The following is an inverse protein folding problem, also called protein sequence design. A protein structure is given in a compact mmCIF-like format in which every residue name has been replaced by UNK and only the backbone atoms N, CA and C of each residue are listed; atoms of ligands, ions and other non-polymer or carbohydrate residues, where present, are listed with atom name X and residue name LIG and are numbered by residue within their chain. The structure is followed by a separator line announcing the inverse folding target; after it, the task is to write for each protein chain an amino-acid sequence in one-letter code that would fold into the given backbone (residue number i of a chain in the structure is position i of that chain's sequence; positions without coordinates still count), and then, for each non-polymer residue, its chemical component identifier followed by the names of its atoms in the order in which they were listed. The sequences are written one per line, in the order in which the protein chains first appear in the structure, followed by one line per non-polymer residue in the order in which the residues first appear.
data_IF_272010628083
#
_entry.id   IF_272010628083
#
_cell.length_a   1.000
_cell.length_b   1.000
_cell.length_c   1.000
_cell.angle_alpha   90.00
_cell.angle_beta   90.00
_cell.angle_gamma   90.00
#
_symmetry.space_group_name_H-M   'P 1'
#
loop_
_entity.id
_entity.type
_entity.pdbx_description
1 polymer ?
#
# COMPACT_ATOMS: atom_id res chain seq x y z
N UNK A 1 -102.07 -9.13 11.76
CA UNK A 1 -101.67 -8.23 11.01
C UNK A 1 -100.05 -7.87 12.19
N UNK A 2 -98.98 -8.25 11.17
CA UNK A 2 -97.89 -8.01 11.94
C UNK A 2 -96.89 -6.71 12.18
N UNK A 3 -95.71 -6.19 12.78
CA UNK A 3 -94.66 -5.66 12.50
C UNK A 3 -93.80 -6.18 13.56
N UNK A 4 -92.97 -7.01 13.33
CA UNK A 4 -91.61 -7.00 12.70
C UNK A 4 -90.38 -5.92 13.93
N UNK A 5 -89.60 -7.18 14.26
CA UNK A 5 -88.33 -7.40 15.13
C UNK A 5 -87.39 -7.11 14.04
N UNK A 6 -86.34 -5.97 14.16
CA UNK A 6 -84.83 -6.14 13.65
C UNK A 6 -83.93 -6.26 14.93
N UNK A 7 -83.17 -6.97 14.12
CA UNK A 7 -81.90 -7.68 14.83
C UNK A 7 -80.61 -6.57 14.34
N UNK A 8 -80.14 -5.60 15.73
CA UNK A 8 -79.12 -4.56 14.98
C UNK A 8 -77.81 -5.42 15.34
N UNK A 9 -77.14 -5.64 14.14
CA UNK A 9 -75.96 -6.56 13.87
C UNK A 9 -74.93 -5.76 13.82
N UNK A 10 -73.92 -5.93 15.06
CA UNK A 10 -73.12 -5.41 15.06
C UNK A 10 -71.43 -6.17 14.22
N UNK A 11 -71.12 -5.17 12.92
CA UNK A 11 -70.19 -5.55 12.46
C UNK A 11 -68.60 -5.00 12.98
N UNK A 12 -67.78 -5.52 13.28
CA UNK A 12 -66.52 -5.34 13.79
C UNK A 12 -65.64 -6.03 12.99
N UNK A 13 -65.15 -4.53 12.30
CA UNK A 13 -64.05 -4.61 11.18
C UNK A 13 -62.71 -4.53 11.79
N UNK A 14 -62.31 -6.01 11.99
CA UNK A 14 -60.40 -6.28 11.87
C UNK A 14 -59.52 -5.10 11.27
N UNK A 15 -59.63 -4.61 11.41
CA UNK A 15 -58.15 -3.92 10.65
C UNK A 15 -56.72 -4.51 11.04
N UNK A 16 -56.65 -5.42 10.22
CA UNK A 16 -55.27 -6.13 10.09
C UNK A 16 -54.09 -4.91 9.86
N UNK A 17 -53.32 -3.97 10.52
CA UNK A 17 -51.91 -3.33 10.13
C UNK A 17 -51.17 -4.09 10.04
N UNK A 18 -50.63 -4.40 8.44
CA UNK A 18 -49.51 -4.91 7.66
C UNK A 18 -48.39 -3.87 8.18
N UNK A 19 -47.49 -4.11 9.54
CA UNK A 19 -46.20 -3.81 9.79
C UNK A 19 -45.43 -4.11 8.60
N UNK A 20 -44.73 -3.31 7.81
CA UNK A 20 -43.91 -3.25 7.19
C UNK A 20 -43.07 -3.60 7.16
N UNK A 21 -41.81 -4.32 7.57
CA UNK A 21 -41.18 -4.83 8.13
C UNK A 21 -40.02 -4.72 7.05
N UNK A 22 -39.42 -3.06 7.21
CA UNK A 22 -37.93 -2.72 6.30
C UNK A 22 -36.82 -3.72 6.76
N UNK A 23 -36.91 -4.57 5.67
CA UNK A 23 -35.41 -5.29 5.99
C UNK A 23 -34.08 -4.40 6.29
N UNK A 24 -33.35 -5.14 7.13
CA UNK A 24 -32.46 -4.05 7.47
C UNK A 24 -31.08 -4.08 6.19
N UNK A 25 -31.22 -2.72 5.73
CA UNK A 25 -30.06 -2.38 5.49
C UNK A 25 -28.57 -3.19 5.32
N UNK A 26 -28.16 -4.15 4.51
CA UNK A 26 -27.44 -4.52 5.11
C UNK A 26 -25.98 -3.81 5.21
N UNK A 27 -25.15 -3.62 5.96
CA UNK A 27 -24.38 -2.83 6.38
C UNK A 27 -22.74 -3.27 5.59
N UNK A 28 -22.13 -2.37 4.45
CA UNK A 28 -21.04 -2.36 3.80
C UNK A 28 -19.97 -2.67 4.68
N UNK A 29 -19.80 -4.16 4.16
CA UNK A 29 -18.65 -4.75 4.33
C UNK A 29 -17.33 -3.87 4.16
N UNK A 30 -16.27 -3.92 5.49
CA UNK A 30 -15.26 -3.10 5.25
C UNK A 30 -13.97 -4.03 5.46
N UNK A 31 -13.40 -3.80 4.63
CA UNK A 31 -12.19 -4.73 4.52
C UNK A 31 -11.31 -3.33 5.36
N UNK A 32 -10.44 -4.14 6.20
CA UNK A 32 -8.92 -3.35 6.67
C UNK A 32 -7.73 -3.70 5.79
N UNK A 33 -7.27 -2.96 5.30
CA UNK A 33 -5.84 -3.12 4.12
C UNK A 33 -4.73 -2.59 4.98
N UNK A 34 -3.85 -3.68 5.38
CA UNK A 34 -2.33 -3.16 5.81
C UNK A 34 -1.80 -2.86 4.72
N UNK A 35 -1.29 -1.80 4.57
CA UNK A 35 -0.34 -1.34 2.52
C UNK A 35 0.92 -0.66 3.00
N UNK A 36 2.03 -1.19 2.97
CA UNK A 36 2.92 -0.18 2.80
C UNK A 36 3.30 0.48 1.51
N UNK A 37 3.97 1.59 2.30
CA UNK A 37 4.24 3.02 1.70
C UNK A 37 4.86 2.73 -0.34
N UNK A 38 5.39 1.54 -0.82
CA UNK A 38 5.73 1.52 -2.09
C UNK A 38 4.63 0.42 -2.58
N UNK A 39 3.31 0.55 -2.42
CA UNK A 39 1.92 0.14 -3.27
C UNK A 39 0.66 0.67 -2.51
N UNK A 40 0.76 2.21 -1.70
CA UNK A 40 0.24 2.61 -1.39
C UNK A 40 -1.17 3.34 -2.06
N UNK A 41 0.14 4.14 -3.14
CA UNK A 41 -0.89 4.67 -3.99
C UNK A 41 -1.15 4.38 -4.93
N UNK A 42 -0.97 2.84 -5.22
CA UNK A 42 -1.85 1.92 -5.99
C UNK A 42 -3.35 1.50 -5.66
N UNK A 43 -3.41 0.90 -4.13
CA UNK A 43 -4.80 0.77 -3.39
C UNK A 43 -5.37 1.96 -3.37
N UNK A 44 -4.51 3.13 -2.75
CA UNK A 44 -5.48 4.31 -2.87
C UNK A 44 -6.31 4.45 -4.36
N UNK A 45 -5.90 4.55 -5.22
CA UNK A 45 -5.95 4.92 -6.42
C UNK A 45 -7.06 3.86 -6.58
N UNK A 46 -7.11 2.90 -6.71
CA UNK A 46 -7.97 1.93 -6.89
C UNK A 46 -9.67 1.99 -6.11
N UNK A 47 -8.97 2.43 -4.62
CA UNK A 47 -10.65 2.42 -3.90
C UNK A 47 -11.84 2.93 -4.47
N UNK A 48 -11.84 4.08 -4.78
CA UNK A 48 -12.77 4.55 -5.37
C UNK A 48 -13.62 3.87 -6.21
N UNK A 49 -13.03 3.63 -7.19
CA UNK A 49 -13.72 2.52 -8.73
C UNK A 49 -14.20 1.25 -7.88
N UNK A 50 -13.08 0.67 -7.09
CA UNK A 50 -13.58 -0.58 -6.74
C UNK A 50 -14.41 -0.94 -5.67
N UNK A 51 -15.05 0.06 -4.80
CA UNK A 51 -16.18 0.65 -3.69
C UNK A 51 -17.09 0.76 -4.34
N UNK A 52 -17.35 2.00 -5.57
CA UNK A 52 -18.14 2.19 -6.29
C UNK A 52 -18.61 0.62 -7.02
N UNK A 53 -18.06 0.24 -7.72
CA UNK A 53 -18.31 -1.23 -8.22
C UNK A 53 -18.65 -2.18 -7.75
N UNK A 54 -18.35 -2.75 -6.12
CA UNK A 54 -18.58 -3.46 -5.21
C UNK A 54 -19.61 -3.96 -4.34
N UNK A 55 -19.12 -2.36 -3.39
CA UNK A 55 -19.75 -1.81 -2.54
C UNK A 55 -19.07 -2.13 -1.12
N UNK A 56 -17.92 -2.93 -1.49
CA UNK A 56 -17.06 -2.70 -0.41
C UNK A 56 -16.57 -1.90 -0.45
N UNK A 57 -15.92 -1.71 1.32
CA UNK A 57 -15.33 -0.26 1.84
C UNK A 57 -13.58 -0.78 2.25
N UNK A 58 -13.10 0.13 1.68
CA UNK A 58 -11.88 -0.08 2.12
C UNK A 58 -11.09 0.60 3.40
N UNK A 59 -11.10 0.11 4.41
CA UNK A 59 -10.03 1.04 5.36
C UNK A 59 -8.60 0.67 5.04
N UNK A 60 -7.85 1.70 4.75
CA UNK A 60 -6.57 1.31 3.70
C UNK A 60 -5.45 2.17 5.08
N UNK A 61 -4.36 1.35 5.54
CA UNK A 61 -4.00 1.71 6.76
C UNK A 61 -2.10 1.83 6.40
N UNK A 62 -1.51 2.98 6.86
CA UNK A 62 -0.13 2.90 6.19
C UNK A 62 0.68 2.05 7.49
N UNK A 63 1.30 0.56 6.53
CA UNK A 63 2.11 0.03 7.90
C UNK A 63 3.19 -0.25 6.79
N UNK A 64 4.37 -0.05 7.52
CA UNK A 64 5.81 -0.71 7.11
C UNK A 64 5.94 -2.27 6.41
N UNK A 65 6.32 -2.44 5.37
CA UNK A 65 6.39 -4.07 4.84
C UNK A 65 7.59 -4.41 6.04
N UNK A 66 8.84 -3.99 6.42
CA UNK A 66 9.54 -4.17 7.35
C UNK A 66 9.70 -3.29 8.23
N UNK A 67 11.38 -3.85 9.41
CA UNK A 67 11.51 -2.89 10.12
C UNK A 67 10.82 -3.28 11.43
N UNK A 68 11.72 -2.44 12.48
CA UNK A 68 11.06 -2.74 14.11
C UNK A 68 10.14 -1.43 14.34
N UNK A 69 9.42 -1.40 13.84
CA UNK A 69 8.55 -0.65 14.20
C UNK A 69 7.79 -0.81 14.62
N UNK A 70 6.45 -0.48 15.89
CA UNK A 70 5.10 -1.27 16.31
C UNK A 70 4.44 -1.56 14.94
N UNK A 71 4.35 -0.38 14.15
CA UNK A 71 3.41 -0.21 13.17
C UNK A 71 3.34 -1.19 11.89
N UNK A 72 4.77 -1.50 11.85
CA UNK A 72 5.25 -2.62 10.58
C UNK A 72 4.33 -3.94 10.77
N UNK A 73 4.29 -4.48 9.36
CA UNK A 73 2.94 -5.56 9.28
C UNK A 73 3.43 -6.66 9.94
N UNK A 74 4.60 -7.15 10.45
CA UNK A 74 5.16 -8.39 10.77
C UNK A 74 4.55 -8.09 12.37
N UNK A 75 4.93 -7.09 12.74
CA UNK A 75 4.76 -7.00 14.51
C UNK A 75 3.02 -6.97 14.73
N UNK A 76 2.25 -5.97 13.62
CA UNK A 76 1.03 -5.76 13.77
C UNK A 76 0.28 -7.37 13.55
N UNK A 77 0.92 -8.32 12.94
CA UNK A 77 -0.06 -9.40 12.90
C UNK A 77 0.36 -10.50 14.02
N UNK A 78 1.68 -9.92 14.51
CA UNK A 78 2.27 -11.14 16.03
C UNK A 78 1.52 -10.33 16.65
N UNK A 79 0.95 -9.55 17.08
CA UNK A 79 0.29 -9.14 17.97
C UNK A 79 -1.34 -9.59 17.57
N UNK A 80 -1.70 -10.17 16.88
CA UNK A 80 -3.21 -10.41 16.19
C UNK A 80 -3.63 -9.25 16.02
N UNK A 81 -3.67 -8.17 15.09
CA UNK A 81 -4.38 -7.61 15.54
C UNK A 81 -5.50 -7.36 13.54
N UNK A 82 -6.67 -7.15 13.93
CA UNK A 82 -7.36 -7.54 13.00
C UNK A 82 -6.87 -6.77 11.20
N UNK A 83 -7.10 -7.58 10.72
CA UNK A 83 -6.58 -6.99 9.63
C UNK A 83 -7.13 -8.19 8.29
N UNK A 84 -7.79 -7.64 7.17
CA UNK A 84 -8.20 -8.35 5.66
C UNK A 84 -7.20 -8.98 4.88
N UNK A 85 -6.40 -7.91 4.56
CA UNK A 85 -5.76 -8.02 3.27
C UNK A 85 -4.27 -7.29 4.19
N UNK A 86 -3.00 -8.17 3.18
CA UNK A 86 -1.22 -7.11 3.49
C UNK A 86 -1.15 -6.67 1.98
N UNK A 87 -0.75 -6.04 1.80
CA UNK A 87 -0.05 -5.18 0.74
C UNK A 87 1.30 -4.61 1.26
N UNK A 88 2.74 -5.59 0.93
CA UNK A 88 3.62 -5.26 0.72
C UNK A 88 4.94 -5.76 0.15
N UNK A 89 6.34 -5.80 0.22
CA UNK A 89 7.55 -6.50 -0.55
C UNK A 89 6.86 -7.75 -0.54
N UNK A 90 7.12 -8.63 -1.65
CA UNK A 90 7.19 -9.99 -1.87
C UNK A 90 7.45 -11.09 -1.35
N UNK A 91 9.20 -10.42 -0.99
CA UNK A 91 9.80 -11.44 -0.22
C UNK A 91 9.89 -11.50 1.12
N UNK A 92 9.03 -10.04 1.57
CA UNK A 92 8.63 -10.08 3.54
C UNK A 92 7.48 -10.98 3.51
N UNK A 93 6.57 -10.69 2.32
CA UNK A 93 5.28 -11.57 2.04
C UNK A 93 5.23 -13.07 2.62
N UNK A 94 6.42 -13.55 1.69
CA UNK A 94 6.68 -14.99 1.99
C UNK A 94 7.02 -15.61 3.16
N UNK A 95 7.79 -14.66 3.97
CA UNK A 95 7.91 -15.14 5.50
C UNK A 95 6.69 -14.84 6.40
N UNK A 96 6.08 -14.32 5.89
CA UNK A 96 4.41 -14.20 6.61
C UNK A 96 3.75 -15.61 6.50
N UNK A 97 4.24 -16.17 4.77
CA UNK A 97 3.52 -17.69 4.23
C UNK A 97 4.01 -18.51 5.23
N UNK A 98 5.29 -18.10 5.67
CA UNK A 98 6.14 -19.35 6.11
C UNK A 98 5.83 -19.00 7.42
N UNK A 99 5.47 -18.06 7.92
CA UNK A 99 4.82 -18.04 9.59
C UNK A 99 3.13 -18.40 9.89
N UNK A 100 2.40 -18.66 8.50
CA UNK A 100 0.90 -19.03 8.04
C UNK A 100 0.13 -18.21 9.16
N UNK A 101 0.61 -16.58 9.18
CA UNK A 101 -0.03 -15.29 9.19
C UNK A 101 -1.07 -15.08 8.08
N UNK A 102 -0.30 -15.31 6.90
CA UNK A 102 -1.51 -15.32 5.67
C UNK A 102 -1.59 -16.43 5.19
N UNK A 103 -2.82 -16.52 4.01
CA UNK A 103 -3.40 -17.42 2.98
C UNK A 103 -1.78 -17.59 1.58
N UNK A 104 -1.18 -18.94 1.49
CA UNK A 104 -0.77 -18.87 0.73
C UNK A 104 -1.75 -18.90 -0.71
N UNK A 105 -2.45 -19.33 -0.96
CA UNK A 105 -3.31 -19.36 -2.00
C UNK A 105 -4.16 -18.29 -2.50
N UNK A 106 -3.82 -17.24 -1.86
CA UNK A 106 -4.43 -16.21 -1.83
C UNK A 106 -3.44 -14.97 -2.44
N UNK A 107 -1.90 -15.25 -2.61
CA UNK A 107 -1.17 -14.57 -2.78
C UNK A 107 -0.91 -13.94 -4.17
N UNK A 108 -0.83 -13.09 -4.41
CA UNK A 108 -0.85 -12.16 -6.17
C UNK A 108 -0.10 -11.15 -5.87
N UNK A 109 0.86 -11.69 -6.57
CA UNK A 109 1.77 -10.11 -7.19
C UNK A 109 1.53 -9.10 -8.12
N UNK A 110 1.63 -8.14 -8.12
CA UNK A 110 0.88 -6.97 -7.59
C UNK A 110 1.92 -6.18 -8.70
N UNK A 111 3.02 -5.74 -8.73
CA UNK A 111 3.70 -4.41 -9.23
C UNK A 111 5.03 -4.68 -8.92
N UNK A 112 5.94 -4.02 -9.88
CA UNK A 112 7.65 -4.04 -9.83
C UNK A 112 7.81 -2.69 -9.46
N UNK A 113 8.51 -2.31 -8.71
CA UNK A 113 9.12 -1.13 -8.46
C UNK A 113 10.96 -0.87 -8.42
N UNK A 114 11.05 0.21 -8.87
CA UNK A 114 12.60 0.30 -8.94
C UNK A 114 12.58 1.61 -8.10
N UNK A 115 14.33 1.38 -7.46
CA UNK A 115 14.59 3.16 -6.88
C UNK A 115 15.50 4.33 -7.33
N UNK A 116 14.57 4.94 -7.21
CA UNK A 116 14.79 6.30 -7.76
C UNK A 116 15.58 7.32 -6.84
N UNK A 117 15.60 8.83 -6.97
CA UNK A 117 16.66 9.47 -6.59
C UNK A 117 15.68 10.57 -6.00
N UNK A 118 15.49 11.45 -5.37
CA UNK A 118 14.83 12.77 -5.45
C UNK A 118 15.56 13.95 -4.46
N UNK A 119 15.73 15.24 -5.46
CA UNK A 119 15.92 16.66 -4.57
C UNK A 119 15.18 17.29 -4.13
N UNK A 120 15.04 18.02 -3.20
CA UNK A 120 13.97 19.00 -3.02
C UNK A 120 13.42 19.38 -4.26
N UNK A 121 12.41 19.97 -4.28
CA UNK A 121 11.59 20.81 -5.63
C UNK A 121 12.63 21.98 -5.88
N UNK A 122 12.90 21.93 -7.30
CA UNK A 122 13.82 23.69 -7.77
C UNK A 122 15.94 23.09 -7.43
N UNK A 123 15.66 22.08 -6.26
CA UNK A 123 17.17 22.03 -6.45
C UNK A 123 17.65 21.70 -8.10
N UNK A 124 19.31 22.05 -8.20
CA UNK A 124 19.92 21.28 -8.97
C UNK A 124 20.01 19.37 -9.18
N UNK A 125 19.24 18.86 -9.90
CA UNK A 125 19.63 17.42 -10.34
C UNK A 125 20.84 16.91 -10.49
N UNK A 126 21.63 16.00 -10.13
CA UNK A 126 22.91 15.49 -10.24
C UNK A 126 22.65 14.75 -11.19
N UNK A 127 23.66 14.74 -12.56
CA UNK A 127 23.81 13.22 -13.11
C UNK A 127 24.12 12.03 -12.20
N UNK A 128 23.03 11.24 -12.74
CA UNK A 128 23.28 9.95 -12.59
C UNK A 128 22.90 9.26 -13.17
N UNK A 129 23.46 8.92 -14.67
CA UNK A 129 23.06 8.62 -15.72
C UNK A 129 24.14 6.92 -15.98
N UNK A 130 25.19 7.15 -15.81
CA UNK A 130 26.23 6.57 -15.36
C UNK A 130 26.43 5.77 -13.93
N UNK A 131 27.17 4.80 -13.76
CA UNK A 131 28.20 4.36 -12.57
C UNK A 131 28.86 5.30 -12.08
N UNK A 132 29.27 6.00 -12.70
CA UNK A 132 30.43 6.98 -12.44
C UNK A 132 30.08 8.60 -11.84
N UNK A 133 29.32 8.44 -12.48
CA UNK A 133 28.23 10.06 -12.59
C UNK A 133 26.92 9.99 -11.00
N UNK A 134 26.89 8.81 -10.70
CA UNK A 134 26.05 8.49 -9.78
C UNK A 134 26.89 8.39 -8.43
N UNK A 135 27.93 7.85 -8.30
CA UNK A 135 28.73 7.45 -7.47
C UNK A 135 29.40 8.91 -7.22
N UNK A 136 29.98 9.89 -8.25
CA UNK A 136 30.09 11.28 -7.74
C UNK A 136 28.92 11.81 -6.68
N UNK A 137 27.44 12.34 -7.56
CA UNK A 137 26.61 12.42 -7.00
C UNK A 137 26.62 11.76 -5.67
N UNK A 138 26.77 10.61 -5.12
CA UNK A 138 26.68 10.47 -3.78
C UNK A 138 27.47 11.13 -2.93
N UNK A 139 28.87 11.34 -3.55
CA UNK A 139 30.29 11.09 -2.83
C UNK A 139 30.21 13.12 -2.81
N UNK A 140 29.75 13.75 -3.50
CA UNK A 140 29.38 15.44 -3.49
C UNK A 140 28.20 15.81 -2.63
N UNK A 141 27.34 14.99 -2.57
CA UNK A 141 26.49 15.81 -1.97
C UNK A 141 26.58 16.04 -0.35
N UNK A 142 25.69 16.38 0.14
CA UNK A 142 25.95 17.21 1.88
C UNK A 142 24.93 15.87 2.52
N UNK A 143 23.91 15.39 2.35
CA UNK A 143 23.39 14.71 2.78
C UNK A 143 22.20 13.30 2.61
N UNK A 144 22.34 12.74 2.96
CA UNK A 144 21.69 11.36 2.16
C UNK A 144 20.45 10.53 3.01
N UNK A 145 19.48 10.55 2.76
CA UNK A 145 18.32 10.04 3.50
C UNK A 145 18.07 8.51 2.55
N UNK A 146 17.65 7.38 2.94
CA UNK A 146 17.14 6.44 2.36
C UNK A 146 16.30 5.47 3.54
N UNK A 147 15.17 5.02 2.79
CA UNK A 147 13.93 4.13 3.73
C UNK A 147 14.84 3.43 4.54
N UNK A 148 14.08 2.74 5.31
CA UNK A 148 14.16 1.39 5.97
C UNK A 148 13.62 0.49 5.78
N UNK A 149 12.74 -0.01 4.53
CA UNK A 149 12.14 -0.85 3.51
C UNK A 149 13.45 -1.27 2.54
N UNK A 150 12.90 -2.11 1.67
CA UNK A 150 13.37 -2.83 0.63
C UNK A 150 14.65 -2.04 -0.13
N UNK A 151 13.84 -0.95 -0.88
CA UNK A 151 15.10 0.00 -1.41
C UNK A 151 16.42 0.11 -0.15
N UNK A 152 16.25 1.03 0.98
CA UNK A 152 17.16 1.00 1.37
C UNK A 152 17.80 0.15 2.38
N UNK A 153 17.22 -0.84 2.71
CA UNK A 153 17.90 -2.02 3.12
C UNK A 153 18.86 -2.81 1.84
N UNK A 154 18.43 -2.29 1.16
CA UNK A 154 19.64 -3.02 -0.20
C UNK A 154 20.64 -2.34 -0.24
N UNK A 155 20.58 -0.72 -0.50
CA UNK A 155 21.12 0.36 -0.55
C UNK A 155 22.74 0.34 0.61
N UNK A 156 21.83 0.11 1.95
CA UNK A 156 23.17 0.62 2.62
C UNK A 156 23.69 -0.93 3.51
N UNK A 157 22.93 -2.44 3.08
CA UNK A 157 23.20 -3.49 3.31
C UNK A 157 24.13 -3.99 1.77
N UNK A 158 23.96 -3.88 0.94
CA UNK A 158 24.73 -4.43 -0.33
C UNK A 158 25.58 -3.22 -1.32
N UNK A 159 24.80 -2.42 -1.77
CA UNK A 159 24.77 -1.35 -2.71
C UNK A 159 25.95 -0.50 -2.91
N UNK A 160 25.87 0.39 -1.04
CA UNK A 160 27.29 1.19 -0.38
C UNK A 160 28.29 0.61 -0.34
N UNK A 161 28.44 -0.33 0.31
CA UNK A 161 29.22 -1.50 0.84
C UNK A 161 30.29 -2.07 -0.33
N UNK A 162 29.45 -2.32 -1.29
CA UNK A 162 30.24 -2.47 -2.71
C UNK A 162 30.93 -1.50 -3.55
N UNK A 163 30.60 -0.35 -3.41
CA UNK A 163 30.70 1.04 -4.02
C UNK A 163 32.26 1.21 -3.62
N UNK A 164 32.26 1.01 -2.02
CA UNK A 164 33.96 1.41 -1.10
C UNK A 164 33.93 3.57 -1.24
N UNK A 165 32.51 3.98 -0.71
CA UNK A 165 32.34 4.99 -0.74
C UNK A 165 33.30 6.00 0.29
N UNK A 166 33.59 5.40 1.22
CA UNK A 166 34.52 5.92 2.34
C UNK A 166 33.73 6.42 3.75
N UNK A 167 34.38 6.23 4.92
CA UNK A 167 34.04 7.05 6.05
C UNK A 167 32.59 8.33 5.56
N UNK A 168 33.64 9.41 4.93
CA UNK A 168 33.16 10.34 5.07
C UNK A 168 31.54 10.41 4.50
N UNK A 169 30.86 9.37 3.12
CA UNK A 169 29.83 8.85 3.08
C UNK A 169 28.81 8.28 4.25
N UNK A 170 29.36 7.20 5.21
CA UNK A 170 28.84 6.73 5.86
C UNK A 170 28.19 7.80 6.50
N UNK A 171 29.10 9.40 7.04
CA UNK A 171 28.72 9.90 8.24
C UNK A 171 27.28 10.82 7.52
N UNK A 172 27.15 10.60 6.16
CA UNK A 172 26.06 11.82 5.65
C UNK A 172 24.85 11.18 5.22
N UNK A 173 25.27 9.62 5.48
CA UNK A 173 23.92 8.64 4.84
C UNK A 173 23.65 8.25 5.68
N UNK A 174 21.97 8.63 6.07
CA UNK A 174 21.03 8.01 7.16
C UNK A 174 20.11 7.25 6.53
N UNK A 175 19.26 5.86 7.53
CA UNK A 175 18.32 5.58 7.41
C UNK A 175 17.03 5.97 8.02
N UNK A 176 15.61 6.23 7.48
CA UNK A 176 14.57 6.72 7.35
C UNK A 176 13.78 5.71 8.05
N UNK A 177 13.63 5.96 9.24
CA UNK A 177 12.13 4.67 9.84
C UNK A 177 11.10 5.85 9.51
N UNK A 178 10.31 4.40 8.69
CA UNK A 178 8.69 4.35 8.74
C UNK A 178 7.87 5.67 8.21
N UNK A 179 8.86 6.46 7.64
CA UNK A 179 8.55 8.04 7.43
C UNK A 179 9.08 8.34 5.43
N UNK A 180 8.28 8.64 4.29
CA UNK A 180 8.61 8.50 3.29
C UNK A 180 10.08 9.59 3.02
N UNK A 181 10.79 9.10 2.50
CA UNK A 181 12.06 9.39 2.16
C UNK A 181 12.28 11.19 1.65
N UNK A 182 10.68 11.17 0.77
CA UNK A 182 10.61 12.56 0.23
C UNK A 182 10.41 13.56 1.05
N UNK A 183 9.56 13.34 1.91
CA UNK A 183 9.10 14.01 3.33
C UNK A 183 10.71 15.07 4.10
N UNK A 184 11.54 13.96 4.25
CA UNK A 184 12.72 14.12 4.68
C UNK A 184 13.41 15.70 3.79
N UNK A 185 13.41 15.18 2.72
CA UNK A 185 14.15 15.75 1.58
C UNK A 185 13.29 17.48 1.21
N UNK A 186 12.07 17.06 1.42
CA UNK A 186 11.38 18.11 1.23
C UNK A 186 11.59 19.82 2.23
N UNK A 187 11.56 18.80 3.87
CA UNK A 187 12.23 19.71 4.82
C UNK A 187 13.50 20.32 4.41
N UNK A 188 14.58 19.92 3.50
CA UNK A 188 15.52 20.30 3.57
C UNK A 188 16.35 19.31 4.63
N UNK A 189 15.63 18.46 4.88
CA UNK A 189 16.63 17.61 6.44
C UNK A 189 17.85 16.60 5.60
N UNK A 190 17.68 15.99 4.38
CA UNK A 190 18.52 15.42 3.62
C UNK A 190 18.67 16.29 1.72
N UNK A 191 19.75 16.31 1.44
CA UNK A 191 19.86 16.79 0.29
C UNK A 191 19.52 15.79 -0.89
N UNK A 192 20.04 14.72 -0.77
CA UNK A 192 19.30 13.24 -1.82
C UNK A 192 18.44 12.44 -0.88
N UNK A 193 17.10 12.13 -1.55
CA UNK A 193 16.60 10.66 -1.00
C UNK A 193 16.75 9.60 -1.95
N UNK A 194 17.10 8.42 -1.18
CA UNK A 194 16.36 7.32 -1.83
C UNK A 194 15.48 6.76 -1.44
N UNK A 195 14.45 5.98 -2.19
CA UNK A 195 13.16 5.10 -1.84
C UNK A 195 12.74 4.32 -3.48
N UNK A 196 11.62 3.79 -3.28
CA UNK A 196 11.29 3.48 -4.18
C UNK A 196 10.41 4.33 -4.80
N UNK A 197 10.19 4.55 -6.35
CA UNK A 197 9.70 5.32 -7.25
C UNK A 197 8.04 6.10 -6.82
N UNK A 198 7.54 4.79 -6.46
CA UNK A 198 6.44 4.58 -5.91
C UNK A 198 6.12 5.59 -4.84
N UNK A 199 6.95 5.61 -3.68
CA UNK A 199 6.57 6.07 -2.45
C UNK A 199 7.61 7.53 -2.98
N UNK A 200 7.65 7.97 -3.92
CA UNK A 200 8.50 9.31 -3.89
C UNK A 200 7.32 10.19 -4.89
N UNK A 201 6.93 9.87 -6.08
CA UNK A 201 5.74 10.11 -6.70
C UNK A 201 4.23 10.82 -5.69
N UNK A 202 3.95 10.31 -5.18
CA UNK A 202 2.77 11.48 -3.95
C UNK A 202 2.99 12.27 -3.67
N UNK A 203 4.86 12.73 -3.25
CA UNK A 203 5.40 13.42 -2.27
C UNK A 203 5.54 14.89 -3.15
N UNK A 204 4.96 15.76 -2.86
CA UNK A 204 5.42 17.23 -2.44
C UNK A 204 6.32 17.89 -2.23
N UNK A 205 6.92 18.70 -2.71
CA UNK A 205 8.35 19.51 -2.65
C UNK A 205 9.61 18.77 -2.59
N UNK A 206 9.32 18.01 -3.78
CA UNK A 206 10.07 17.18 -4.37
C UNK A 206 10.00 17.08 -5.32
N UNK A 207 11.73 17.25 -6.46
CA UNK A 207 11.63 16.76 -7.57
C UNK A 207 12.67 15.18 -8.20
N UNK A 208 11.81 14.57 -8.78
CA UNK A 208 12.39 13.04 -8.85
C UNK A 208 13.34 13.35 -9.63
N UNK A 209 14.44 13.17 -9.75
CA UNK A 209 16.03 12.93 -10.65
C UNK A 209 15.90 11.97 -11.78
N UNK A 210 15.74 11.07 -11.05
CA UNK A 210 15.36 9.43 -12.14
C UNK A 210 15.35 8.13 -11.08
N UNK A 211 15.21 6.98 -12.04
CA UNK A 211 15.77 5.68 -11.50
C UNK A 211 17.35 5.58 -11.29
N UNK A 212 17.64 5.17 -10.15
CA UNK A 212 19.66 4.88 -9.95
C UNK A 212 19.87 3.83 -11.13
N UNK A 213 20.92 4.26 -11.81
CA UNK A 213 21.62 2.94 -12.73
C UNK A 213 21.30 1.79 -12.67
N UNK A 214 20.85 1.25 -13.71
CA UNK A 214 20.51 -0.31 -13.80
C UNK A 214 21.44 -0.98 -13.19
N UNK A 215 22.78 -0.95 -13.24
CA UNK A 215 23.91 -1.71 -12.59
C UNK A 215 23.73 -1.25 -11.21
N UNK A 216 23.40 -0.48 -10.31
CA UNK A 216 23.10 0.02 -9.11
C UNK A 216 21.39 -0.45 -8.72
N UNK A 217 20.63 -1.26 -9.77
CA UNK A 217 18.98 -1.64 -9.29
C UNK A 217 18.68 -2.54 -8.78
N UNK A 218 17.94 -2.60 -8.04
CA UNK A 218 17.37 -3.46 -7.08
C UNK A 218 15.52 -3.58 -7.57
N UNK A 219 14.99 -4.45 -8.48
CA UNK A 219 13.34 -4.78 -8.77
C UNK A 219 13.11 -4.71 -7.29
N UNK A 220 12.28 -3.80 -6.78
CA UNK A 220 11.11 -4.71 -5.10
C UNK A 220 10.13 -5.66 -6.47
N UNK A 221 9.70 -6.10 -5.44
CA UNK A 221 8.29 -7.02 -6.02
C UNK A 221 6.92 -6.69 -5.02
N UNK A 222 6.14 -6.11 -5.52
CA UNK A 222 4.99 -5.70 -4.51
C UNK A 222 4.13 -7.11 -4.85
N UNK A 223 3.31 -7.55 -3.57
CA UNK A 223 2.69 -8.50 -3.46
C UNK A 223 1.50 -8.11 -2.53
N UNK A 224 0.58 -8.95 -2.82
CA UNK A 224 -0.57 -9.30 -1.35
C UNK A 224 -1.15 -10.67 -1.43
N UNK A 225 -1.74 -10.85 0.11
CA UNK A 225 -2.29 -11.71 0.63
C UNK A 225 -3.41 -11.65 1.53
N UNK A 226 -4.50 -12.64 1.66
CA UNK A 226 -5.34 -12.32 2.62
C UNK A 226 -4.87 -13.09 4.04
N UNK A 227 -5.38 -12.43 4.74
CA UNK A 227 -4.47 -12.76 6.53
C UNK A 227 -5.46 -14.05 6.82
N UNK A 228 -4.62 -14.75 8.07
CA UNK A 228 -5.96 -15.93 8.25
C UNK A 228 -5.78 -15.13 9.30
N UNK A 229 -6.69 -14.11 10.08
CA UNK A 229 -7.33 -13.54 10.65
C UNK A 229 -8.76 -12.82 10.36
N UNK A 230 -9.39 -13.18 9.10
CA UNK A 230 -10.02 -12.54 8.24
C UNK A 230 -11.08 -13.10 8.26
N UNK A 231 -12.54 -12.41 8.54
CA UNK A 231 -13.82 -13.20 8.57
C UNK A 231 -14.44 -12.72 6.75
N UNK A 232 -13.50 -11.61 6.12
CA UNK A 232 -14.22 -11.64 4.95
C UNK A 232 -13.41 -11.97 3.66
N UNK A 233 -12.64 -13.52 4.00
CA UNK A 233 -10.92 -13.93 2.96
C UNK A 233 -12.30 -14.07 1.43
N UNK A 234 -13.43 -14.02 1.08
CA UNK A 234 -14.24 -13.78 -0.39
C UNK A 234 -13.67 -12.55 -0.84
N UNK A 235 -14.56 -11.20 0.21
CA UNK A 235 -14.21 -9.95 -0.50
C UNK A 235 -12.83 -9.12 -0.44
N UNK A 236 -11.81 -9.64 0.24
CA UNK A 236 -10.29 -9.61 0.22
C UNK A 236 -9.77 -10.38 -0.68
N UNK A 237 -10.01 -11.71 -1.12
CA UNK A 237 -9.63 -11.98 -2.60
C UNK A 237 -10.00 -11.62 -3.45
N UNK A 238 -11.25 -10.81 -3.22
CA UNK A 238 -11.64 -10.04 -4.73
C UNK A 238 -10.88 -9.28 -5.11
N UNK A 239 -10.93 -8.12 -3.76
CA UNK A 239 -10.00 -7.25 -4.27
C UNK A 239 -8.42 -7.62 -4.70
N UNK A 240 -7.71 -8.59 -4.13
CA UNK A 240 -6.28 -8.69 -4.61
C UNK A 240 -6.60 -8.94 -6.09
N UNK A 241 -7.47 -9.68 -6.95
CA UNK A 241 -7.71 -10.14 -8.24
C UNK A 241 -8.15 -8.70 -8.63
N UNK A 242 -9.15 -8.02 -8.06
CA UNK A 242 -9.49 -6.69 -8.80
C UNK A 242 -7.81 -5.69 -8.94
N UNK A 243 -7.32 -5.50 -8.17
CA UNK A 243 -5.82 -4.94 -7.82
C UNK A 243 -5.38 -5.46 -9.20
N UNK A 244 -5.22 -7.16 -9.52
CA UNK A 244 -4.25 -7.79 -10.64
C UNK A 244 -4.90 -7.22 -11.81
N UNK A 245 -6.25 -6.88 -12.02
CA UNK A 245 -7.09 -7.02 -13.38
C UNK A 245 -6.46 -5.76 -14.16
N UNK A 246 -6.93 -5.65 -15.24
CA UNK A 246 -7.00 -4.95 -16.91
C UNK A 246 -7.23 -3.15 -16.27
N UNK A 247 -8.59 -3.33 -15.28
CA UNK A 247 -8.74 -2.36 -14.41
C UNK A 247 -7.90 -2.09 -13.18
N UNK A 248 -7.48 -2.41 -12.74
CA UNK A 248 -6.47 -2.21 -11.95
C UNK A 248 -5.39 -1.67 -12.27
N UNK A 249 -4.69 -2.00 -13.22
CA UNK A 249 -3.07 -1.77 -13.61
C UNK A 249 -2.95 -0.28 -13.82
N UNK A 250 -3.91 0.64 -14.31
CA UNK A 250 -3.94 2.00 -14.78
C UNK A 250 -3.60 2.50 -13.33
N UNK A 251 -4.11 2.25 -12.33
CA UNK A 251 -3.99 2.70 -10.75
C UNK A 251 -2.73 2.57 -10.15
N UNK A 252 -2.13 0.98 -10.72
CA UNK A 252 -0.46 0.38 -10.37
C UNK A 252 0.54 1.65 -11.14
N UNK A 253 -0.12 1.68 -12.35
CA UNK A 253 1.39 2.41 -13.05
C UNK A 253 1.20 3.60 -12.57
N UNK A 254 0.03 4.61 -12.47
CA UNK A 254 -0.11 5.98 -12.35
C UNK A 254 0.34 5.91 -10.91
N UNK A 255 0.60 4.64 -10.16
CA UNK A 255 1.16 4.55 -8.86
C UNK A 255 2.34 4.94 -8.84
N UNK A 256 3.39 4.55 -9.68
CA UNK A 256 4.87 4.56 -10.12
C UNK A 256 5.54 3.07 -10.16
N UNK A 257 4.16 2.38 -9.91
CA UNK A 257 5.04 0.86 -10.09
C UNK A 257 4.57 0.54 -11.83
N UNK A 258 5.38 -0.69 -12.36
CA UNK A 258 5.33 -1.49 -13.29
C UNK A 258 4.07 -2.43 -13.00
N UNK A 259 2.92 -2.66 -13.52
CA UNK A 259 2.09 -3.76 -13.09
C UNK A 259 2.90 -5.48 -13.69
N UNK A 260 2.82 -6.09 -12.96
CA UNK A 260 2.77 -7.65 -13.33
C UNK A 260 1.70 -7.94 -14.59
N UNK A 261 1.96 -7.87 -16.10
CA UNK A 261 0.94 -8.11 -16.92
C UNK A 261 0.52 -9.04 -16.54
N UNK A 262 -0.69 -8.95 -17.00
CA UNK A 262 -1.59 -10.10 -16.60
C UNK A 262 -1.85 -10.82 -17.91
N UNK A 263 -1.48 -11.85 -18.35
CA UNK A 263 -2.29 -12.80 -18.99
C UNK A 263 -3.86 -13.24 -19.45
#
# INVERSE_FOLDING_TARGET
MPRLLTPLALSCALLTAFAAHAAPVPTPTTLTVLSSGGIMGAVQGIAPDYEKATGVKLNIEASPSMGKTPQAIPNRLDRKEPADVVLMVGSALDKLVAQDQVDKASRVDLGKSYIAMAVRKGETKPDISTMDAFRKALLDSKSIAYSDSASGVYLSRILFPKMTLGADFTAKARMIPAEPVGAVVARKEAQLGFQQLSELKPVEGIDIVGLIPDQAQQMTLYSGAVTRSTEHAKEAQALLKYMASKEGAKAIEDSGLKPVTTR
#
